data_IF_846733154089
#
_entry.id   IF_846733154089
#
_cell.length_a   1.000
_cell.length_b   1.000
_cell.length_c   1.000
_cell.angle_alpha   90.00
_cell.angle_beta   90.00
_cell.angle_gamma   90.00
#
_symmetry.space_group_name_H-M   'P 1'
#
loop_
_entity.id
_entity.type
_entity.pdbx_description
1 polymer ?
#
# COMPACT_ATOMS: atom_id res chain seq x y z
N UNK A 1 -18.67 -40.13 -27.49
CA UNK A 1 -18.46 -38.81 -27.13
C UNK A 1 -18.87 -37.65 -26.33
N UNK A 2 -18.59 -37.45 -25.14
CA UNK A 2 -18.67 -37.02 -23.97
C UNK A 2 -18.20 -36.22 -23.06
N UNK A 3 -16.21 -36.77 -23.67
CA UNK A 3 -15.67 -35.98 -22.26
C UNK A 3 -14.50 -34.79 -22.93
N UNK A 4 -15.38 -34.15 -23.68
CA UNK A 4 -14.23 -32.89 -24.08
C UNK A 4 -15.39 -31.79 -23.51
N UNK A 5 -15.64 -31.89 -22.01
CA UNK A 5 -16.38 -30.63 -21.81
C UNK A 5 -16.32 -30.35 -20.05
N UNK A 6 -15.06 -30.60 -19.17
CA UNK A 6 -14.51 -30.16 -17.98
C UNK A 6 -13.31 -29.61 -17.65
N UNK A 7 -12.38 -28.90 -18.50
CA UNK A 7 -11.27 -28.38 -18.45
C UNK A 7 -11.62 -26.96 -18.11
N UNK A 8 -12.85 -26.37 -18.56
CA UNK A 8 -13.70 -25.16 -18.83
C UNK A 8 -13.95 -24.20 -17.15
N UNK A 9 -13.68 -25.20 -16.59
CA UNK A 9 -14.50 -24.17 -15.06
C UNK A 9 -12.72 -24.12 -13.97
N UNK A 10 -11.83 -24.73 -14.53
CA UNK A 10 -10.66 -24.90 -13.66
C UNK A 10 -10.30 -23.02 -13.96
N UNK A 11 -10.08 -23.14 -14.93
CA UNK A 11 -9.15 -21.42 -15.17
C UNK A 11 -9.46 -20.05 -14.42
N UNK A 12 -10.44 -19.59 -14.14
CA UNK A 12 -10.82 -18.25 -13.40
C UNK A 12 -10.00 -17.87 -12.31
N UNK A 13 -9.89 -19.01 -11.24
CA UNK A 13 -9.18 -18.91 -9.98
C UNK A 13 -7.59 -18.71 -9.95
N UNK A 14 -6.73 -18.72 -11.00
CA UNK A 14 -5.55 -18.68 -10.96
C UNK A 14 -5.67 -16.64 -11.55
N UNK A 15 -6.08 -16.56 -11.82
CA UNK A 15 -6.35 -14.78 -12.58
C UNK A 15 -6.10 -14.14 -11.49
N UNK A 16 -6.40 -13.83 -10.00
CA UNK A 16 -6.45 -12.84 -9.60
C UNK A 16 -4.61 -12.40 -9.25
N UNK A 17 -4.19 -12.12 -9.91
CA UNK A 17 -2.83 -11.28 -10.17
C UNK A 17 -2.46 -10.45 -8.83
N UNK A 18 -2.07 -10.75 -7.63
CA UNK A 18 -2.43 -9.85 -6.23
C UNK A 18 -0.73 -9.42 -6.37
N UNK A 19 -0.01 -9.25 -7.61
CA UNK A 19 1.38 -8.77 -7.50
C UNK A 19 1.38 -7.38 -7.56
N UNK A 20 2.14 -7.01 -6.62
CA UNK A 20 2.25 -5.33 -7.33
C UNK A 20 2.86 -5.39 -8.73
N UNK A 21 2.78 -4.27 -9.43
CA UNK A 21 3.33 -3.86 -11.02
C UNK A 21 4.52 -4.02 -10.51
N UNK A 22 6.14 -3.93 -11.15
CA UNK A 22 6.86 -3.90 -11.19
C UNK A 22 7.43 -2.78 -10.98
N UNK A 23 8.60 -2.47 -10.12
CA UNK A 23 8.45 -0.65 -9.54
C UNK A 23 9.40 -0.31 -10.99
N UNK A 24 9.62 1.31 -11.11
CA UNK A 24 10.78 1.87 -12.00
C UNK A 24 11.46 1.84 -11.04
N UNK A 25 12.86 1.96 -11.79
CA UNK A 25 14.20 1.99 -11.71
C UNK A 25 14.29 2.95 -10.16
N UNK A 26 15.03 2.77 -9.03
CA UNK A 26 14.60 3.59 -7.83
C UNK A 26 16.03 4.79 -8.13
N UNK A 27 15.63 6.00 -8.05
CA UNK A 27 16.40 7.01 -8.30
C UNK A 27 16.68 7.70 -6.39
N UNK A 28 16.09 7.30 -5.79
CA UNK A 28 15.91 8.14 -4.24
C UNK A 28 17.39 7.93 -3.41
N UNK A 29 18.03 8.43 -2.93
CA UNK A 29 19.37 8.59 -2.35
C UNK A 29 18.91 8.81 -0.98
N UNK A 30 17.46 8.68 -0.79
CA UNK A 30 17.40 8.64 1.09
C UNK A 30 16.53 7.49 1.58
N UNK A 31 16.25 7.28 2.98
CA UNK A 31 15.83 6.12 3.33
C UNK A 31 13.96 6.32 3.40
N UNK A 32 13.82 5.22 2.99
CA UNK A 32 12.48 5.29 2.79
C UNK A 32 12.26 4.15 4.08
N UNK A 33 10.89 4.70 4.95
CA UNK A 33 10.56 4.43 5.91
C UNK A 33 9.25 3.52 6.27
N UNK A 34 9.00 2.33 6.81
CA UNK A 34 7.51 2.10 6.86
C UNK A 34 6.84 2.37 8.01
N UNK A 35 5.92 2.87 8.06
CA UNK A 35 4.72 3.34 9.06
C UNK A 35 3.70 2.33 8.96
N UNK A 36 2.56 2.42 10.21
CA UNK A 36 1.36 2.38 10.08
C UNK A 36 0.41 3.09 11.13
N UNK A 37 -0.68 3.41 10.64
CA UNK A 37 -1.95 4.30 11.20
C UNK A 37 -3.07 3.36 11.22
N UNK A 38 -3.66 3.70 12.51
CA UNK A 38 -4.93 3.19 13.00
C UNK A 38 -6.19 3.64 12.26
N UNK A 39 -6.82 2.79 11.63
CA UNK A 39 -8.19 3.25 10.95
C UNK A 39 -9.58 2.19 11.69
N UNK A 40 -10.42 3.18 11.64
CA UNK A 40 -11.69 2.38 11.41
C UNK A 40 -11.87 1.34 10.68
N UNK A 41 -12.66 -0.18 11.43
CA UNK A 41 -12.81 -1.03 10.41
C UNK A 41 -13.79 -0.92 9.51
N UNK A 42 -14.88 -0.31 9.93
CA UNK A 42 -16.42 -0.07 9.08
C UNK A 42 -16.48 2.00 9.33
N UNK A 43 -16.17 1.86 8.32
CA UNK A 43 -16.65 3.99 8.00
C UNK A 43 -18.46 4.18 7.60
N UNK A 44 -18.96 3.03 7.29
CA UNK A 44 -20.60 3.02 7.27
C UNK A 44 -21.42 2.53 8.31
N UNK A 45 -20.41 2.26 9.50
CA UNK A 45 -21.21 1.93 10.61
C UNK A 45 -20.72 3.21 11.62
N UNK A 46 -21.90 4.16 11.93
CA UNK A 46 -21.27 5.01 12.90
C UNK A 46 -20.87 4.40 14.49
N UNK A 47 -21.75 3.51 14.95
CA UNK A 47 -20.90 3.00 15.84
C UNK A 47 -20.25 2.08 16.01
N UNK A 48 -19.67 1.27 15.15
CA UNK A 48 -18.22 0.38 15.17
C UNK A 48 -16.98 1.37 15.62
N UNK A 49 -16.43 1.17 16.73
CA UNK A 49 -15.39 1.77 16.80
C UNK A 49 -13.75 0.79 16.73
N UNK A 50 -14.00 -0.23 16.21
CA UNK A 50 -13.08 -1.35 15.96
C UNK A 50 -12.44 -0.52 15.02
N UNK A 51 -10.50 -1.07 14.76
CA UNK A 51 -9.66 -0.70 14.45
C UNK A 51 -9.08 -1.50 13.84
N UNK A 52 -8.04 -1.44 12.67
CA UNK A 52 -6.96 -1.54 12.42
C UNK A 52 -5.63 -0.96 12.00
N UNK A 53 -4.44 -1.60 11.67
CA UNK A 53 -3.53 -0.96 11.53
C UNK A 53 -3.11 -1.16 10.30
N UNK A 54 -3.19 0.18 9.45
CA UNK A 54 -2.69 -0.06 7.76
C UNK A 54 -1.52 0.89 7.27
N UNK A 55 -0.63 -0.10 6.68
CA UNK A 55 0.67 0.36 6.36
C UNK A 55 0.86 1.31 5.42
N UNK A 56 2.01 2.00 5.28
CA UNK A 56 2.25 2.66 3.91
C UNK A 56 3.71 2.76 4.38
N UNK A 57 4.43 3.48 3.11
CA UNK A 57 5.57 3.87 2.97
C UNK A 57 5.61 5.84 3.13
N UNK A 58 6.71 5.81 3.61
CA UNK A 58 6.96 7.12 3.20
C UNK A 58 8.26 7.92 2.74
N UNK A 59 8.57 8.81 2.05
CA UNK A 59 9.58 9.49 1.63
C UNK A 59 9.59 10.80 1.66
N UNK A 60 10.76 11.23 2.31
CA UNK A 60 11.00 12.72 2.76
C UNK A 60 11.77 13.65 2.24
N UNK A 61 12.47 12.85 1.44
CA UNK A 61 13.70 13.53 0.17
C UNK A 61 13.46 14.56 0.00
N UNK A 62 12.61 15.41 -0.58
CA UNK A 62 11.87 16.43 -1.15
C UNK A 62 11.50 17.67 -0.26
N UNK A 63 10.93 16.97 1.26
CA UNK A 63 10.32 17.79 1.92
C UNK A 63 11.56 19.26 2.33
N UNK A 64 10.73 20.31 2.47
CA UNK A 64 12.01 21.43 2.68
C UNK A 64 10.83 22.06 3.77
N UNK A 65 11.82 22.31 5.18
CA UNK A 65 11.25 22.35 6.32
C UNK A 65 11.18 23.92 6.95
N UNK A 66 11.84 24.69 5.51
CA UNK A 66 11.54 26.13 5.39
C UNK A 66 10.28 26.85 4.84
N UNK A 67 9.04 25.58 4.55
CA UNK A 67 8.14 25.53 3.86
C UNK A 67 6.91 24.99 4.03
N UNK A 68 5.84 25.47 4.11
CA UNK A 68 4.47 24.48 4.28
C UNK A 68 4.30 23.41 3.29
N UNK A 69 4.96 22.05 4.19
CA UNK A 69 5.23 20.69 3.33
C UNK A 69 3.59 20.71 2.80
N UNK A 70 4.04 20.37 1.28
CA UNK A 70 2.92 19.77 0.39
C UNK A 70 3.46 18.12 0.53
N UNK A 71 2.19 17.33 0.11
CA UNK A 71 1.90 16.03 -0.11
C UNK A 71 1.96 15.51 -0.71
N UNK A 72 2.18 14.44 -1.32
CA UNK A 72 1.78 13.72 -2.73
C UNK A 72 1.10 12.61 -2.26
N UNK A 73 0.35 11.45 -2.39
CA UNK A 73 -0.22 10.17 -1.95
C UNK A 73 -0.75 9.57 -3.23
N UNK A 74 0.13 8.68 -3.64
CA UNK A 74 0.42 7.51 -4.23
C UNK A 74 -0.56 6.46 -3.57
N UNK A 75 -1.61 5.66 -4.38
CA UNK A 75 -2.59 5.03 -3.70
C UNK A 75 -2.52 3.53 -3.98
N UNK A 76 -2.45 2.48 -3.12
CA UNK A 76 -1.94 0.87 -3.88
C UNK A 76 -2.88 0.39 -4.29
N UNK A 77 -3.13 -0.54 -5.11
CA UNK A 77 -4.05 -1.23 -5.41
C UNK A 77 -4.38 -2.84 -4.77
N UNK A 78 -4.21 -3.53 -5.67
CA UNK A 78 -4.62 -4.91 -5.40
C UNK A 78 -3.39 -5.93 -5.00
N UNK A 79 -2.96 -5.44 -4.08
CA UNK A 79 -1.47 -6.08 -4.20
C UNK A 79 -0.91 -5.65 -2.52
N UNK A 80 0.17 -6.56 -2.05
CA UNK A 80 1.14 -5.80 -1.50
C UNK A 80 2.27 -5.34 -1.50
N UNK A 81 2.24 -3.66 -0.91
CA UNK A 81 2.87 -3.05 -1.70
C UNK A 81 4.85 -3.39 -0.97
N UNK A 82 5.45 -2.82 -2.09
CA UNK A 82 7.31 -2.35 -1.27
C UNK A 82 7.46 -1.37 -1.61
N UNK A 83 8.55 -1.11 -1.23
CA UNK A 83 8.95 0.53 -1.07
C UNK A 83 9.47 1.15 -2.63
N UNK A 84 9.74 0.89 -3.64
CA UNK A 84 9.85 0.75 -4.91
C UNK A 84 9.56 1.92 -5.60
N UNK A 85 8.11 2.14 -5.30
CA UNK A 85 7.15 2.95 -6.07
C UNK A 85 7.30 4.74 -5.19
N UNK A 86 7.96 4.53 -3.77
CA UNK A 86 8.18 5.83 -3.49
C UNK A 86 9.54 6.65 -3.34
N UNK A 87 10.66 5.45 -4.60
CA UNK A 87 12.12 5.93 -4.67
C UNK A 87 11.95 6.02 -6.20
N UNK A 88 11.29 6.35 -6.91
CA UNK A 88 11.39 6.53 -8.81
C UNK A 88 9.78 6.59 -9.38
N UNK A 89 9.43 6.98 -10.34
CA UNK A 89 8.45 7.65 -11.56
C UNK A 89 7.91 8.28 -11.47
N UNK A 90 6.69 8.35 -11.06
CA UNK A 90 6.01 9.32 -11.77
C UNK A 90 5.36 10.43 -10.12
N UNK A 91 4.52 9.02 -9.72
CA UNK A 91 4.70 9.99 -7.73
C UNK A 91 5.86 10.51 -7.21
N UNK A 92 7.01 9.86 -7.09
CA UNK A 92 7.87 10.47 -6.76
C UNK A 92 9.06 11.68 -7.68
N UNK A 93 8.71 11.78 -9.09
CA UNK A 93 9.24 13.00 -9.75
C UNK A 93 8.41 14.09 -9.36
N UNK A 94 6.58 13.66 -9.32
CA UNK A 94 5.52 14.61 -8.91
C UNK A 94 6.28 15.61 -7.18
N UNK A 95 6.53 14.27 -6.15
CA UNK A 95 6.80 15.01 -4.88
C UNK A 95 8.10 15.94 -5.24
N UNK A 96 9.02 15.70 -6.40
CA UNK A 96 10.42 16.48 -6.41
C UNK A 96 9.90 17.90 -6.85
N UNK A 97 8.69 17.87 -7.85
CA UNK A 97 7.94 19.25 -8.54
C UNK A 97 7.94 20.05 -7.29
N UNK A 98 7.41 19.12 -6.39
CA UNK A 98 5.85 20.25 -5.69
C UNK A 98 7.20 19.93 -3.84
N UNK A 99 7.92 20.09 -3.84
CA UNK A 99 8.89 19.99 -3.21
C UNK A 99 8.06 19.11 -1.92
N UNK A 100 7.35 17.97 -2.33
CA UNK A 100 6.34 17.40 -0.68
C UNK A 100 7.41 16.10 -0.30
N UNK A 101 5.88 15.81 0.54
CA UNK A 101 5.98 14.61 0.79
C UNK A 101 5.73 13.13 0.60
N UNK A 102 6.38 12.14 -0.07
CA UNK A 102 5.40 11.27 -0.43
C UNK A 102 5.58 10.30 0.36
N UNK A 103 3.94 9.95 -0.09
CA UNK A 103 3.05 8.63 1.00
C UNK A 103 2.62 7.60 -0.13
N UNK A 104 3.16 6.36 0.16
CA UNK A 104 2.42 4.97 -1.06
C UNK A 104 1.66 3.90 0.51
N UNK A 105 -0.02 4.44 0.08
CA UNK A 105 -0.86 3.60 1.45
C UNK A 105 -0.97 2.18 0.60
N UNK A 106 -1.18 1.23 1.68
CA UNK A 106 -1.51 -0.15 1.17
C UNK A 106 -3.19 -0.53 1.20
N UNK A 107 -3.35 -1.04 0.11
CA UNK A 107 -4.90 -0.92 -0.02
C UNK A 107 -5.46 -1.91 1.68
N UNK A 108 -6.72 -2.02 1.60
CA UNK A 108 -7.13 -2.30 2.72
C UNK A 108 -7.24 -3.95 2.30
N UNK A 109 -6.94 -5.12 3.12
CA UNK A 109 -6.97 -6.81 3.02
C UNK A 109 -5.79 -7.06 1.77
N UNK A 110 -4.54 -6.37 1.99
CA UNK A 110 -3.65 -6.75 1.24
C UNK A 110 -2.44 -6.77 1.75
N UNK A 111 -1.67 -7.48 1.55
CA UNK A 111 -0.54 -7.21 1.75
C UNK A 111 -0.50 -7.43 3.34
N UNK A 112 0.11 -6.97 4.26
CA UNK A 112 0.08 -6.64 5.82
C UNK A 112 -0.87 -5.78 6.28
N UNK A 113 -1.79 -5.61 5.73
CA UNK A 113 -2.68 -4.30 6.44
C UNK A 113 -4.00 -5.53 6.07
N UNK A 114 -4.28 -6.19 7.43
CA UNK A 114 -5.22 -7.28 7.33
C UNK A 114 -6.27 -7.10 8.45
N UNK A 115 -8.29 -6.04 8.30
CA UNK A 115 -8.41 -5.62 9.22
C UNK A 115 -9.05 -7.38 10.02
N UNK A 116 -9.00 -8.24 8.97
CA UNK A 116 -9.19 -9.37 10.04
C UNK A 116 -8.48 -10.35 10.16
N UNK A 117 -7.22 -10.45 9.85
CA UNK A 117 -6.40 -11.42 10.05
C UNK A 117 -6.25 -11.58 11.98
N UNK A 118 -6.49 -12.54 12.80
CA UNK A 118 -6.56 -12.75 13.76
C UNK A 118 -5.65 -12.39 14.32
N UNK A 119 -6.06 -11.65 15.62
CA UNK A 119 -5.07 -11.24 16.89
C UNK A 119 -3.59 -12.44 16.80
N UNK A 120 -2.74 -12.70 15.94
CA UNK A 120 -1.62 -13.67 15.82
C UNK A 120 -0.66 -12.68 16.75
N UNK A 121 -0.20 -13.69 18.31
CA UNK A 121 0.18 -12.92 19.29
C UNK A 121 1.88 -13.21 18.62
N UNK A 122 2.17 -11.63 18.31
CA UNK A 122 3.76 -11.48 17.60
C UNK A 122 4.21 -10.45 17.42
N UNK A 123 3.13 -9.76 15.78
CA UNK A 123 2.87 -8.36 15.23
C UNK A 123 2.63 -7.43 16.06
N UNK A 124 2.97 -6.69 16.88
CA UNK A 124 2.72 -5.35 17.51
C UNK A 124 3.15 -4.40 16.67
N UNK A 125 2.92 -3.41 15.90
CA UNK A 125 3.38 -2.68 15.20
C UNK A 125 4.09 -1.53 16.16
N UNK A 126 5.03 -1.32 15.83
CA UNK A 126 5.72 -0.02 16.80
C UNK A 126 4.96 0.82 17.19
N UNK A 127 5.11 1.20 18.57
CA UNK A 127 4.00 2.21 19.21
C UNK A 127 4.41 3.89 18.83
#
# INVERSE_FOLDING_TARGET
>A
MWHILVPLLVAPSFGLRTFEPPPPPVTTRNNITEHWFTVRLNHFMAHNNETFQMRFYYNNEFVNASHIPEIVVFVGGEWAISPGWVGGGLAHELASILHAGLFYTEHRYYGLTRPTAHKIAGHRPPS
#
